data_IF_998101676363
#
_entry.id   IF_998101676363
#
_cell.length_a   1.000
_cell.length_b   1.000
_cell.length_c   1.000
_cell.angle_alpha   90.00
_cell.angle_beta   90.00
_cell.angle_gamma   90.00
#
_symmetry.space_group_name_H-M   'P 1'
#
loop_
_entity.id
_entity.type
_entity.pdbx_description
1 polymer ?
#
# COMPACT_ATOMS: atom_id res chain seq x y z
N UNK A 1 -3.11 2.71 15.14
CA UNK A 1 -5.10 3.44 14.90
C UNK A 1 -5.54 2.11 14.68
N UNK A 2 -6.74 1.79 16.48
CA UNK A 2 -7.50 0.50 16.05
C UNK A 2 -8.12 0.10 14.72
N UNK A 3 -7.97 -0.59 14.17
CA UNK A 3 -8.67 -1.12 13.34
C UNK A 3 -9.97 -1.41 13.54
N UNK A 4 -10.13 -1.84 14.59
CA UNK A 4 -11.48 -1.92 15.14
C UNK A 4 -12.61 -0.67 15.16
N UNK A 5 -11.82 0.29 15.21
CA UNK A 5 -12.83 2.00 14.96
C UNK A 5 -12.54 2.17 13.50
N UNK A 6 -12.74 1.78 12.79
CA UNK A 6 -12.58 1.58 11.16
C UNK A 6 -13.18 0.91 10.70
N UNK A 7 -13.71 -0.58 11.69
CA UNK A 7 -14.87 -1.43 11.33
C UNK A 7 -15.93 -1.29 12.33
N UNK A 8 -16.05 -0.67 13.10
CA UNK A 8 -17.52 0.22 12.97
C UNK A 8 -18.17 0.61 12.28
N UNK A 9 -17.81 1.66 11.40
CA UNK A 9 -18.33 1.89 9.94
C UNK A 9 -17.85 1.59 8.42
N UNK A 10 -16.96 1.09 8.46
CA UNK A 10 -16.41 0.13 7.38
C UNK A 10 -16.36 -0.88 7.26
N UNK A 11 -17.47 -2.04 6.88
CA UNK A 11 -17.32 -2.90 7.00
C UNK A 11 -17.74 -3.95 5.57
N UNK A 12 -17.50 -2.90 4.28
CA UNK A 12 -17.47 -3.99 3.39
C UNK A 12 -16.53 -5.54 3.30
N UNK A 13 -16.23 -6.04 2.07
CA UNK A 13 -15.80 -7.19 2.46
C UNK A 13 -14.24 -7.07 2.71
N UNK A 14 -14.06 -6.30 1.58
CA UNK A 14 -11.97 -5.80 1.80
C UNK A 14 -11.71 -5.57 3.38
N UNK A 15 -12.40 -4.85 4.16
CA UNK A 15 -12.06 -4.39 5.19
C UNK A 15 -12.64 -5.58 6.18
N UNK A 16 -13.05 -6.57 6.29
CA UNK A 16 -13.82 -6.78 6.67
C UNK A 16 -12.40 -8.55 6.78
N UNK A 17 -11.98 -8.53 5.54
CA UNK A 17 -10.81 -9.60 5.54
C UNK A 17 -9.65 -9.40 5.92
N UNK A 18 -9.56 -7.94 6.09
CA UNK A 18 -7.80 -7.40 6.57
C UNK A 18 -7.63 -8.71 7.78
N UNK A 19 -8.44 -9.26 8.65
CA UNK A 19 -8.05 -9.69 9.71
C UNK A 19 -7.30 -11.75 9.19
N UNK A 20 -7.56 -11.76 8.34
CA UNK A 20 -7.06 -12.54 7.10
C UNK A 20 -5.42 -12.55 6.47
N UNK A 21 -5.29 -11.56 6.60
CA UNK A 21 -4.11 -11.08 5.63
C UNK A 21 -2.78 -11.13 6.41
N UNK A 22 -1.73 -11.19 5.70
CA UNK A 22 -0.35 -11.53 6.52
C UNK A 22 0.03 -10.07 7.10
N UNK A 23 -0.71 -8.93 6.72
CA UNK A 23 -0.60 -7.69 7.51
C UNK A 23 -1.29 -7.71 8.70
N UNK A 24 -2.00 -7.94 9.08
CA UNK A 24 -2.69 -8.23 10.14
C UNK A 24 -2.20 -8.77 10.88
N UNK A 25 -1.60 -10.35 10.67
CA UNK A 25 -0.70 -10.99 11.67
C UNK A 25 0.74 -10.12 12.16
N UNK A 26 1.14 -9.60 11.19
CA UNK A 26 2.47 -8.31 11.17
C UNK A 26 2.27 -7.34 12.91
N UNK A 27 0.69 -7.22 12.07
CA UNK A 27 0.60 -5.83 13.24
C UNK A 27 0.01 -5.91 14.32
N UNK A 28 -0.59 -7.56 14.99
CA UNK A 28 -0.87 -8.47 16.24
C UNK A 28 -0.28 -8.67 16.50
N UNK A 29 0.96 -9.07 15.76
CA UNK A 29 2.64 -9.46 16.46
C UNK A 29 3.46 -8.47 17.12
N UNK A 30 3.47 -7.66 16.23
CA UNK A 30 4.02 -5.93 17.11
C UNK A 30 3.26 -5.62 18.49
N UNK A 31 2.03 -6.38 18.58
CA UNK A 31 1.85 -6.33 20.11
C UNK A 31 1.01 -4.85 20.68
N UNK A 32 1.16 -4.19 21.63
CA UNK A 32 0.60 -3.04 22.32
C UNK A 32 2.00 -2.17 22.00
N UNK A 33 2.02 -1.66 20.71
CA UNK A 33 2.44 -0.16 20.72
C UNK A 33 1.53 1.12 20.13
N UNK A 34 1.83 2.47 20.72
CA UNK A 34 0.85 2.98 20.77
C UNK A 34 0.80 3.84 18.96
N UNK A 35 1.19 3.41 18.46
CA UNK A 35 1.48 3.44 16.89
C UNK A 35 2.24 2.05 15.94
N UNK A 36 1.68 2.11 14.61
CA UNK A 36 2.45 0.51 13.71
C UNK A 36 3.48 1.34 13.45
N UNK A 37 4.68 0.64 13.20
CA UNK A 37 5.58 0.35 13.14
C UNK A 37 5.98 0.56 11.71
N UNK A 38 7.38 1.15 11.02
CA UNK A 38 7.61 1.23 9.79
C UNK A 38 7.39 0.22 8.71
N UNK A 39 6.92 -1.25 9.79
CA UNK A 39 7.02 -2.57 9.65
C UNK A 39 5.80 -3.31 9.53
N UNK A 40 4.55 -2.46 9.59
CA UNK A 40 3.35 -2.79 9.87
C UNK A 40 2.37 -2.16 9.48
N UNK A 41 1.14 -2.10 8.65
CA UNK A 41 0.45 -1.86 7.74
C UNK A 41 -1.09 -1.64 8.68
N UNK A 42 -2.14 -0.90 8.86
CA UNK A 42 -3.17 -1.08 9.08
C UNK A 42 -4.05 0.11 7.88
N UNK A 43 -5.69 0.12 8.43
CA UNK A 43 -6.19 0.71 7.63
C UNK A 43 -6.02 2.22 7.35
N UNK A 44 -5.53 2.86 8.78
CA UNK A 44 -4.77 4.43 8.57
C UNK A 44 -3.74 4.29 7.39
N UNK A 45 -2.76 3.56 7.78
CA UNK A 45 -0.87 3.54 6.68
C UNK A 45 -1.47 3.58 5.57
N UNK A 46 -2.45 2.65 4.91
CA UNK A 46 -2.84 1.98 3.77
C UNK A 46 -3.57 3.57 3.06
N UNK A 47 -4.92 4.03 3.47
CA UNK A 47 -5.64 5.52 3.48
C UNK A 47 -5.19 6.26 3.33
N UNK A 48 -4.77 6.68 4.61
CA UNK A 48 -4.22 7.99 5.11
C UNK A 48 -2.93 7.96 5.12
N UNK A 49 -1.90 7.57 4.35
CA UNK A 49 -0.22 7.97 4.32
C UNK A 49 0.03 8.92 4.65
N UNK A 50 1.08 9.31 5.64
CA UNK A 50 2.11 10.52 6.44
C UNK A 50 2.74 10.75 5.37
N UNK A 51 2.71 11.99 4.61
CA UNK A 51 3.20 12.68 3.93
C UNK A 51 4.08 13.96 4.75
N UNK A 52 5.19 13.84 4.11
CA UNK A 52 6.18 15.13 4.71
C UNK A 52 5.78 16.29 3.52
N UNK A 53 5.79 17.43 4.30
CA UNK A 53 5.19 18.95 4.08
C UNK A 53 6.37 19.85 3.93
N UNK A 54 7.05 20.72 3.31
CA UNK A 54 7.97 21.62 3.11
C UNK A 54 7.11 23.11 3.59
N UNK A 55 7.63 23.66 4.86
CA UNK A 55 7.18 24.91 4.97
C UNK A 55 7.85 26.35 4.03
N UNK A 56 7.39 27.55 3.98
CA UNK A 56 8.18 28.42 3.42
C UNK A 56 9.06 29.04 3.87
N UNK A 57 9.52 28.60 5.01
CA UNK A 57 10.73 28.93 6.53
C UNK A 57 11.43 27.81 6.16
N UNK A 58 11.08 26.61 5.33
CA UNK A 58 12.62 25.44 5.17
C UNK A 58 11.96 24.46 6.01
N UNK A 59 11.54 24.89 7.12
CA UNK A 59 10.95 23.87 7.79
C UNK A 59 9.85 22.36 7.40
N UNK A 60 9.95 21.05 7.91
CA UNK A 60 9.28 20.62 7.08
C UNK A 60 7.94 20.05 8.64
N UNK A 61 6.80 19.29 8.21
CA UNK A 61 5.67 18.89 8.99
C UNK A 61 5.46 17.78 7.86
N UNK A 62 4.76 16.66 9.20
CA UNK A 62 4.26 15.73 8.85
C UNK A 62 2.51 15.69 9.14
N UNK A 63 1.81 15.52 7.73
CA UNK A 63 0.39 15.50 7.84
C UNK A 63 -0.25 14.21 7.22
N UNK A 64 -1.32 14.43 7.23
CA UNK A 64 -2.11 12.97 6.10
C UNK A 64 -2.95 14.02 5.44
N UNK A 65 -3.25 13.30 4.20
CA UNK A 65 -4.57 14.06 3.29
C UNK A 65 -5.83 13.50 3.47
N UNK A 66 -6.84 14.02 3.83
CA UNK A 66 -7.98 13.07 4.22
C UNK A 66 -8.99 13.28 2.90
N UNK A 67 -8.55 13.78 2.06
CA UNK A 67 -9.40 13.56 0.80
C UNK A 67 -8.87 12.13 0.49
N UNK A 68 -10.09 11.00 0.59
CA UNK A 68 -10.33 10.03 0.01
C UNK A 68 -9.86 9.15 -0.98
N UNK A 69 -9.71 10.34 -2.03
CA UNK A 69 -9.60 10.34 -3.52
C UNK A 69 -7.89 10.67 -3.54
N UNK A 70 -7.20 11.40 -2.34
CA UNK A 70 -6.10 11.56 -2.92
C UNK A 70 -4.98 10.21 -3.05
N UNK A 71 -5.06 9.41 -2.15
CA UNK A 71 -4.14 8.24 -2.19
C UNK A 71 -4.75 7.16 -3.18
N UNK A 72 -6.16 6.93 -2.87
CA UNK A 72 -6.88 6.15 -4.18
C UNK A 72 -7.37 6.32 -4.91
N UNK A 73 -6.96 7.25 -5.82
CA UNK A 73 -7.34 7.65 -7.33
C UNK A 73 -6.22 7.95 -8.10
N UNK A 74 -5.70 8.03 -9.34
CA UNK A 74 -5.57 6.62 -9.87
C UNK A 74 -4.84 5.26 -8.75
N UNK A 75 -5.22 3.89 -8.79
CA UNK A 75 -4.91 3.46 -8.08
C UNK A 75 -3.31 3.04 -7.64
N UNK A 76 -2.63 3.75 -8.81
CA UNK A 76 -0.61 3.43 -8.92
C UNK A 76 -0.38 4.13 -8.06
N UNK A 77 -1.19 5.20 -7.42
CA UNK A 77 -0.94 6.36 -6.25
C UNK A 77 -0.42 6.13 -5.18
N UNK A 78 -1.38 4.86 -4.58
CA UNK A 78 -0.75 4.15 -3.51
C UNK A 78 0.39 3.06 -3.74
N UNK A 79 0.54 2.82 -4.80
CA UNK A 79 1.74 1.65 -5.08
C UNK A 79 2.80 2.36 -4.27
N UNK A 80 3.45 3.86 -4.68
CA UNK A 80 4.11 4.78 -4.58
C UNK A 80 4.31 5.21 -3.10
N UNK A 81 3.07 5.22 -2.48
CA UNK A 81 3.01 6.03 -1.03
C UNK A 81 2.85 4.72 -0.18
N UNK A 82 2.70 3.40 -0.50
CA UNK A 82 2.22 2.89 0.41
C UNK A 82 3.28 1.17 0.51
N UNK A 83 2.54 0.69 -0.89
CA UNK A 83 3.33 -0.77 -0.89
C UNK A 83 4.66 -0.55 -1.21
N UNK A 84 5.65 0.49 -2.11
CA UNK A 84 6.81 0.32 -2.52
C UNK A 84 7.97 0.61 -1.13
N UNK A 85 7.07 1.13 -0.18
CA UNK A 85 7.89 0.92 1.25
C UNK A 85 8.66 -0.50 1.64
N UNK A 86 7.72 -1.27 1.51
CA UNK A 86 8.39 -2.28 1.74
C UNK A 86 8.39 -3.86 0.88
N UNK A 87 7.92 -3.68 0.02
CA UNK A 87 7.50 -4.51 -1.54
C UNK A 87 8.59 -3.79 -2.72
N UNK A 88 8.46 -4.82 -3.64
CA UNK A 88 9.17 -4.52 -5.12
C UNK A 88 8.41 -3.83 -5.81
N UNK A 89 8.66 -2.85 -6.88
CA UNK A 89 7.61 -1.87 -7.93
C UNK A 89 6.77 -3.39 -8.31
N UNK A 90 6.98 -4.33 -8.87
CA UNK A 90 6.19 -5.41 -9.89
C UNK A 90 5.38 -6.07 -8.93
N UNK A 91 5.75 -6.16 -7.54
CA UNK A 91 4.88 -7.04 -6.80
C UNK A 91 3.57 -5.94 -6.21
N UNK A 92 4.16 -5.23 -5.82
CA UNK A 92 2.93 -4.02 -5.85
C UNK A 92 2.25 -3.40 -6.78
N UNK A 93 2.52 -3.53 -8.07
CA UNK A 93 1.71 -2.88 -9.22
C UNK A 93 1.09 -3.79 -9.52
N UNK A 94 1.16 -5.84 -9.73
CA UNK A 94 0.25 -6.75 -9.73
C UNK A 94 -0.58 -6.73 -8.67
N UNK A 95 0.08 -6.40 -7.39
CA UNK A 95 -0.52 -6.59 -6.39
C UNK A 95 -1.72 -5.84 -6.58
N UNK A 96 -2.19 -4.65 -6.46
CA UNK A 96 -3.11 -3.49 -6.36
C UNK A 96 -4.20 -3.39 -7.88
N UNK A 97 -3.26 -3.96 -9.00
CA UNK A 97 -4.12 -3.99 -9.99
C UNK A 97 -4.81 -5.22 -10.15
N UNK A 98 -4.92 -6.29 -8.89
CA UNK A 98 -5.51 -8.08 -9.09
C UNK A 98 -7.16 -7.31 -7.77
N UNK A 99 -8.12 -7.31 -8.63
CA UNK A 99 -9.42 -6.74 -7.87
C UNK A 99 -9.69 -7.97 -6.72
N UNK A 100 -9.43 -9.63 -6.73
CA UNK A 100 -9.55 -10.19 -6.10
C UNK A 100 -8.68 -10.25 -5.32
N UNK A 101 -7.54 -9.66 -5.07
CA UNK A 101 -6.49 -9.77 -4.21
C UNK A 101 -7.18 -8.15 -3.07
N UNK A 102 -7.33 -7.23 -3.72
CA UNK A 102 -7.57 -6.10 -3.09
C UNK A 102 -9.17 -6.48 -2.55
N UNK A 103 -10.31 -7.39 -2.83
CA UNK A 103 -11.30 -7.60 -1.92
C UNK A 103 -10.73 -8.36 -0.73
N UNK A 104 -10.14 -9.24 -1.10
CA UNK A 104 -9.29 -10.21 -0.08
C UNK A 104 -8.38 -9.72 0.71
N UNK A 105 -7.86 -8.48 0.96
CA UNK A 105 -7.09 -7.53 1.68
C UNK A 105 -5.74 -8.03 1.25
N UNK A 106 -5.11 -8.42 0.40
CA UNK A 106 -3.86 -8.59 -0.15
C UNK A 106 -3.40 -10.30 0.55
N UNK A 107 -4.42 -11.04 1.05
CA UNK A 107 -3.78 -12.18 1.91
C UNK A 107 -3.09 -13.27 1.37
N UNK A 108 -2.72 -13.00 0.13
CA UNK A 108 -1.36 -14.13 -1.07
C UNK A 108 -1.06 -13.26 -2.07
N UNK A 109 0.03 -14.09 -2.89
CA UNK A 109 0.54 -13.35 -3.75
C UNK A 109 -0.29 -13.18 -5.09
N UNK A 110 0.26 -11.94 -5.87
CA UNK A 110 -0.57 -11.70 -6.73
C UNK A 110 -0.42 -12.80 -7.77
N UNK A 111 -1.82 -12.42 -8.38
CA UNK A 111 -1.62 -13.59 -9.64
C UNK A 111 -1.64 -12.74 -10.90
N UNK A 112 -1.66 -11.29 -10.83
CA UNK A 112 -1.74 -10.38 -11.77
C UNK A 112 -0.26 -10.47 -12.69
N UNK A 113 0.01 -10.23 -13.74
CA UNK A 113 1.29 -10.25 -14.55
C UNK A 113 1.34 -9.40 -15.39
N UNK A 114 1.15 -7.82 -15.22
CA UNK A 114 0.95 -7.13 -16.10
C UNK A 114 1.62 -6.48 -17.51
N UNK A 115 1.26 -6.60 -18.27
CA UNK A 115 2.08 -6.57 -19.95
C UNK A 115 2.77 -5.41 -19.45
N UNK A 116 2.22 -4.40 -19.32
CA UNK A 116 3.59 -2.97 -19.26
C UNK A 116 4.89 -3.50 -18.33
N UNK A 117 5.08 -4.15 -17.20
CA UNK A 117 5.85 -4.38 -16.71
C UNK A 117 7.21 -5.75 -17.49
N UNK A 118 6.32 -6.33 -18.46
CA UNK A 118 6.86 -7.18 -18.96
C UNK A 118 8.02 -6.43 -20.28
N UNK A 119 6.66 -6.02 -20.95
CA UNK A 119 7.48 -4.82 -21.97
C UNK A 119 8.81 -3.69 -21.52
N UNK A 120 8.39 -3.58 -20.69
CA UNK A 120 10.00 -2.89 -19.80
C UNK A 120 11.15 -3.96 -19.47
N UNK A 121 10.59 -5.17 -19.14
CA UNK A 121 11.93 -5.88 -19.22
C UNK A 121 12.90 -6.17 -20.33
N UNK A 122 11.45 -6.76 -21.12
CA UNK A 122 12.10 -7.00 -23.04
C UNK A 122 12.94 -6.04 -22.99
N UNK A 123 12.79 -4.50 -22.91
CA UNK A 123 13.06 -3.21 -23.24
C UNK A 123 14.32 -2.88 -22.57
N UNK A 124 14.72 -3.08 -21.39
CA UNK A 124 16.19 -3.51 -20.60
C UNK A 124 17.00 -3.93 -20.93
N UNK A 125 16.82 -5.26 -21.42
CA UNK A 125 17.35 -6.59 -21.65
C UNK A 125 17.56 -6.02 -23.04
N UNK A 126 16.96 -5.50 -24.16
CA UNK A 126 17.72 -5.12 -25.46
C UNK A 126 18.62 -3.93 -25.27
N UNK A 127 18.75 -2.88 -23.91
CA UNK A 127 19.37 -2.16 -23.46
C UNK A 127 20.72 -2.44 -23.36
N UNK A 128 20.04 -3.54 -22.18
CA UNK A 128 21.87 -3.82 -21.55
C UNK A 128 22.68 -5.19 -22.74
N UNK A 129 22.29 -5.62 -23.90
CA UNK A 129 22.80 -6.34 -24.52
C UNK A 129 23.37 -5.33 -25.60
N UNK A 130 22.99 -3.93 -25.70
CA UNK A 130 23.90 -3.23 -26.64
C UNK A 130 24.76 -2.08 -26.04
N UNK A 131 25.00 -2.50 -24.57
CA UNK A 131 26.31 -1.68 -24.04
C UNK A 131 27.45 -3.02 -23.87
#
# INVERSE_FOLDING_TARGET
>A
AAVNSCLTCHQDAHSLNYKYSPHAQLFQAEGILPRPSSKSVTCATCHLPRHKFERPDGTTWVGVNHNNTFTLKPRDRMVKDVCMNCHGLEFSYNSIFDDELVKANFNKPPTQDLETLKMIRVLEKKRSNNS
#
